data_IF_342630455805
#
_entry.id   IF_342630455805
#
_cell.length_a   1.000
_cell.length_b   1.000
_cell.length_c   1.000
_cell.angle_alpha   90.00
_cell.angle_beta   90.00
_cell.angle_gamma   90.00
#
_symmetry.space_group_name_H-M   'P 1'
#
loop_
_entity.id
_entity.type
_entity.pdbx_description
1 polymer ?
#
# COMPACT_ATOMS: atom_id res chain seq x y z
N UNK A 1 20.21 10.42 -28.93
CA UNK A 1 20.33 8.79 -27.79
C UNK A 1 20.41 9.10 -26.70
N UNK A 2 19.26 8.28 -26.71
CA UNK A 2 18.06 8.46 -25.05
C UNK A 2 18.66 7.19 -24.28
N UNK A 3 19.37 7.68 -23.14
CA UNK A 3 19.93 6.60 -22.06
C UNK A 3 18.63 7.05 -20.92
N UNK A 4 17.93 6.40 -20.72
CA UNK A 4 17.48 4.86 -19.55
C UNK A 4 16.98 5.88 -18.47
N UNK A 5 15.64 5.94 -17.94
CA UNK A 5 15.01 5.98 -16.96
C UNK A 5 15.27 4.72 -16.03
N UNK A 6 15.84 5.10 -14.13
CA UNK A 6 15.84 4.12 -13.47
C UNK A 6 14.50 3.36 -12.90
N UNK A 7 14.52 2.20 -13.01
CA UNK A 7 14.02 1.17 -12.33
C UNK A 7 11.91 1.03 -12.25
N UNK A 8 11.41 0.21 -12.54
CA UNK A 8 10.52 -0.29 -12.09
C UNK A 8 10.58 -1.24 -10.67
N UNK A 9 10.28 -0.82 -9.64
CA UNK A 9 10.60 -2.00 -8.33
C UNK A 9 9.89 -3.59 -8.89
N UNK A 10 11.74 -4.21 -8.56
CA UNK A 10 11.62 -5.49 -9.01
C UNK A 10 10.98 -6.73 -8.24
N UNK A 11 9.38 -6.40 -8.21
CA UNK A 11 8.48 -7.99 -7.47
C UNK A 11 8.06 -8.31 -8.83
N UNK A 12 8.67 -8.77 -9.59
CA UNK A 12 7.90 -9.82 -10.78
C UNK A 12 7.06 -10.85 -9.59
N UNK A 13 5.61 -10.80 -9.37
CA UNK A 13 5.41 -12.16 -8.90
C UNK A 13 5.51 -13.45 -9.16
N UNK A 14 6.39 -14.22 -8.81
CA UNK A 14 6.56 -15.42 -8.69
C UNK A 14 5.48 -16.26 -9.44
N UNK A 15 5.81 -16.68 -10.37
CA UNK A 15 4.69 -17.49 -11.28
C UNK A 15 3.64 -18.35 -10.31
N UNK A 16 4.02 -18.96 -9.03
CA UNK A 16 3.16 -19.65 -8.69
C UNK A 16 1.87 -18.80 -7.02
N UNK A 17 2.48 -17.86 -7.60
CA UNK A 17 1.85 -16.61 -6.79
C UNK A 17 0.68 -16.03 -7.95
N UNK A 18 1.17 -15.70 -9.12
CA UNK A 18 -0.05 -15.64 -10.06
C UNK A 18 -0.91 -16.34 -10.24
N UNK A 19 -0.86 -18.00 -10.27
CA UNK A 19 -1.88 -18.81 -10.23
C UNK A 19 -2.75 -18.68 -8.91
N UNK A 20 -2.05 -18.37 -7.74
CA UNK A 20 -2.74 -18.82 -6.85
C UNK A 20 -3.91 -17.02 -6.69
N UNK A 21 -3.29 -16.11 -7.51
CA UNK A 21 -4.97 -15.06 -7.58
C UNK A 21 -5.57 -15.44 -8.61
N UNK A 22 -4.84 -15.71 -9.74
CA UNK A 22 -5.97 -16.39 -10.57
C UNK A 22 -6.83 -17.49 -10.00
N UNK A 23 -6.85 -18.47 -9.57
CA UNK A 23 -7.84 -19.38 -9.02
C UNK A 23 -8.49 -18.43 -7.58
N UNK A 24 -8.47 -17.51 -7.06
CA UNK A 24 -9.11 -16.98 -6.36
C UNK A 24 -9.93 -16.36 -6.94
N UNK A 25 -9.57 -15.79 -8.30
CA UNK A 25 -10.69 -14.49 -8.77
C UNK A 25 -11.42 -15.48 -9.54
N UNK A 26 -11.11 -16.96 -10.35
CA UNK A 26 -11.68 -17.68 -10.64
C UNK A 26 -12.83 -18.29 -9.89
N UNK A 27 -12.79 -18.31 -8.82
CA UNK A 27 -13.40 -19.57 -7.91
C UNK A 27 -14.95 -18.87 -7.24
N UNK A 28 -14.81 -17.23 -7.21
CA UNK A 28 -16.16 -15.68 -6.86
C UNK A 28 -17.48 -17.00 -6.86
N UNK A 29 -17.47 -17.43 -7.75
CA UNK A 29 -18.90 -17.28 -7.96
C UNK A 29 -19.37 -18.66 -7.22
N UNK A 30 -18.67 -19.63 -7.14
CA UNK A 30 -18.91 -20.71 -6.44
C UNK A 30 -18.74 -20.37 -4.53
N UNK A 31 -18.03 -18.97 -4.50
CA UNK A 31 -17.58 -18.81 -3.42
C UNK A 31 -18.04 -17.60 -2.83
N UNK A 32 -19.84 -16.87 -3.05
CA UNK A 32 -19.91 -15.46 -3.06
C UNK A 32 -19.66 -14.97 -1.71
N UNK A 33 -20.09 -15.72 -0.16
CA UNK A 33 -19.41 -15.37 0.60
C UNK A 33 -17.93 -15.04 0.67
N UNK A 34 -17.38 -15.38 -0.16
CA UNK A 34 -15.93 -14.46 0.48
C UNK A 34 -15.63 -13.19 -0.14
N UNK A 35 -17.22 -12.86 -1.21
CA UNK A 35 -16.82 -11.22 -1.24
C UNK A 35 -17.56 -10.69 -0.11
N UNK A 36 -16.70 -9.57 -0.05
CA UNK A 36 -16.85 -8.24 1.06
C UNK A 36 -18.42 -7.26 0.68
N UNK A 37 -19.18 -7.42 1.67
CA UNK A 37 -20.23 -6.83 1.26
C UNK A 37 -20.08 -5.39 1.27
N UNK A 38 -18.94 -4.28 2.27
CA UNK A 38 -18.60 -2.94 2.85
C UNK A 38 -17.68 -2.77 2.31
N UNK A 39 -16.91 -1.65 2.14
CA UNK A 39 -15.51 -0.80 2.42
C UNK A 39 -14.49 -1.54 3.47
N UNK A 40 -13.37 -2.20 3.54
CA UNK A 40 -12.98 -2.25 4.99
C UNK A 40 -12.66 -1.11 5.23
N UNK A 41 -12.63 -0.12 5.91
CA UNK A 41 -11.69 0.82 6.32
C UNK A 41 -10.39 0.20 7.14
N UNK A 42 -8.81 1.06 6.78
CA UNK A 42 -7.82 0.89 6.98
C UNK A 42 -7.47 -0.95 7.47
N UNK A 43 -7.47 -1.58 6.48
CA UNK A 43 -7.25 -2.88 6.35
C UNK A 43 -5.46 -2.90 7.05
N UNK A 44 -5.56 -4.31 7.76
CA UNK A 44 -4.38 -4.67 8.09
C UNK A 44 -3.19 -4.99 6.73
N UNK A 45 -2.21 -4.85 7.22
CA UNK A 45 -0.95 -5.54 6.58
C UNK A 45 -1.19 -6.78 6.39
N UNK A 46 -1.47 -7.79 5.38
CA UNK A 46 -1.30 -9.26 5.27
C UNK A 46 -2.62 -9.31 4.93
N UNK A 47 -3.70 -8.34 4.89
CA UNK A 47 -5.78 -8.42 4.44
C UNK A 47 -5.48 -8.61 3.36
N UNK A 48 -6.17 -9.87 2.74
CA UNK A 48 -6.77 -9.95 1.17
C UNK A 48 -8.17 -9.99 1.43
N UNK A 49 -8.59 -8.95 0.51
CA UNK A 49 -10.10 -8.91 0.66
C UNK A 49 -10.80 -8.49 -1.10
N UNK A 50 -12.02 -9.68 -1.08
CA UNK A 50 -12.49 -9.91 -2.83
C UNK A 50 -13.66 -8.69 -2.43
N UNK A 51 -13.65 -7.96 -4.10
CA UNK A 51 -15.20 -6.85 -3.84
C UNK A 51 -15.42 -7.17 -5.06
N UNK A 52 -16.35 -6.98 -5.24
CA UNK A 52 -17.34 -6.40 -6.74
C UNK A 52 -17.47 -5.00 -6.93
N UNK A 53 -16.70 -4.59 -7.76
CA UNK A 53 -16.49 -3.13 -7.86
C UNK A 53 -17.53 -2.63 -8.61
N UNK A 54 -18.92 -3.47 -8.63
CA UNK A 54 -20.28 -3.05 -9.54
C UNK A 54 -20.72 -2.14 -7.93
N UNK A 55 -20.75 -3.17 -6.84
CA UNK A 55 -21.32 -3.00 -5.20
C UNK A 55 -20.61 -2.02 -4.68
N UNK A 56 -19.09 -2.13 -4.67
CA UNK A 56 -18.71 -2.10 -3.12
C UNK A 56 -17.28 -0.59 -4.08
N UNK A 57 -17.73 0.68 -3.33
CA UNK A 57 -16.38 1.41 -4.03
C UNK A 57 -14.57 0.94 -2.74
N UNK A 58 -14.23 0.09 -3.23
CA UNK A 58 -13.23 -0.14 -2.19
C UNK A 58 -12.23 0.60 -1.76
N UNK A 59 -12.03 1.42 -2.85
CA UNK A 59 -10.73 2.61 -3.40
C UNK A 59 -11.19 3.44 -2.22
N UNK A 60 -12.37 3.64 -1.46
CA UNK A 60 -12.34 4.59 -0.17
C UNK A 60 -12.20 3.49 1.19
N UNK A 61 -10.95 3.50 1.28
CA UNK A 61 -10.45 2.40 2.47
C UNK A 61 -9.90 3.23 3.21
N UNK A 62 -9.71 4.59 3.08
CA UNK A 62 -9.39 5.46 4.36
C UNK A 62 -7.82 5.45 4.73
N UNK A 63 -7.04 4.98 3.71
CA UNK A 63 -5.95 5.37 3.98
C UNK A 63 -5.57 6.66 2.62
N UNK A 64 -3.89 6.94 2.87
CA UNK A 64 -3.46 7.67 2.22
C UNK A 64 -2.69 7.27 1.44
N UNK A 65 -3.41 7.43 0.01
CA UNK A 65 -2.14 6.82 -0.80
C UNK A 65 -1.65 8.00 -1.82
N UNK A 66 -0.22 7.80 -2.32
CA UNK A 66 -0.13 8.77 -2.85
C UNK A 66 -0.61 8.47 -3.79
N UNK A 67 -0.06 10.32 -4.33
CA UNK A 67 -0.49 11.34 -5.18
C UNK A 67 0.19 11.27 -6.81
N UNK A 68 -0.26 11.71 -7.88
CA UNK A 68 1.12 11.97 -9.22
C UNK A 68 1.35 13.52 -8.70
N UNK A 69 1.87 14.14 -9.92
CA UNK A 69 2.66 15.06 -9.78
C UNK A 69 1.45 16.45 -9.18
N UNK A 70 0.20 16.41 -9.99
CA UNK A 70 -0.72 17.44 -9.88
C UNK A 70 -1.24 17.24 -8.52
N UNK A 71 -1.16 16.65 -7.82
CA UNK A 71 -2.03 16.62 -6.37
C UNK A 71 -3.29 16.02 -6.25
N UNK A 72 -3.72 15.64 -7.61
CA UNK A 72 -5.19 15.39 -7.58
C UNK A 72 -5.52 14.10 -7.71
N UNK A 73 -4.80 13.39 -8.79
CA UNK A 73 -5.22 12.17 -8.87
C UNK A 73 -3.90 11.13 -8.02
N UNK A 74 -4.23 9.61 -7.62
CA UNK A 74 -3.45 8.49 -7.26
C UNK A 74 -2.44 8.20 -7.86
N UNK A 75 -1.76 8.27 -7.77
CA UNK A 75 0.32 7.37 -9.03
C UNK A 75 -0.88 5.53 -8.41
N UNK A 76 -1.27 5.44 -9.79
CA UNK A 76 -1.16 4.25 -9.73
C UNK A 76 -0.21 3.49 -10.78
N UNK A 77 0.33 2.55 -10.45
CA UNK A 77 1.48 1.70 -11.59
C UNK A 77 0.71 0.38 -11.84
N UNK A 78 1.13 0.01 -12.98
CA UNK A 78 -0.07 -0.87 -13.90
C UNK A 78 0.88 -1.88 -14.58
N UNK A 79 0.71 -2.99 -14.27
CA UNK A 79 0.99 -4.16 -15.05
C UNK A 79 0.25 -5.03 -15.74
N UNK A 80 0.56 -5.98 -16.72
CA UNK A 80 -0.20 -7.26 -16.70
C UNK A 80 0.54 -8.48 -16.55
N UNK A 81 -0.28 -9.66 -15.96
CA UNK A 81 0.90 -10.98 -15.29
C UNK A 81 -0.09 -11.98 -15.91
N UNK A 82 0.83 -13.30 -16.20
CA UNK A 82 0.64 -14.00 -17.21
C UNK A 82 0.16 -15.16 -15.69
N UNK A 83 -0.56 -16.06 -16.63
CA UNK A 83 -0.56 -17.44 -16.07
C UNK A 83 -0.58 -18.29 -17.47
N UNK A 84 0.46 -19.14 -16.63
CA UNK A 84 1.05 -20.37 -17.94
C UNK A 84 1.35 -19.44 -19.45
N UNK A 85 2.08 -18.34 -19.22
CA UNK A 85 2.61 -17.64 -20.53
C UNK A 85 1.39 -16.58 -21.20
N UNK A 86 -0.07 -16.92 -20.53
CA UNK A 86 -1.08 -15.62 -21.05
C UNK A 86 -1.29 -14.53 -20.29
N UNK A 87 -1.20 -13.37 -20.79
CA UNK A 87 -1.77 -12.25 -19.86
C UNK A 87 -3.41 -12.36 -19.68
N UNK A 88 -3.68 -12.33 -18.78
CA UNK A 88 -5.07 -12.82 -18.24
C UNK A 88 -5.52 -12.15 -16.91
N UNK A 89 -4.38 -11.54 -16.57
CA UNK A 89 -4.62 -10.42 -15.05
C UNK A 89 -3.89 -9.11 -15.00
N UNK A 90 -5.21 -8.23 -14.85
CA UNK A 90 -4.89 -6.37 -14.59
C UNK A 90 -4.21 -6.51 -13.25
N UNK A 91 -3.19 -5.83 -13.21
CA UNK A 91 -2.16 -5.91 -11.65
C UNK A 91 -2.27 -3.96 -11.53
N UNK A 92 -3.12 -3.16 -10.09
CA UNK A 92 -2.53 -2.11 -10.09
C UNK A 92 -2.18 -2.13 -8.70
N UNK A 93 -1.06 -1.06 -8.64
CA UNK A 93 -0.44 -1.01 -7.67
C UNK A 93 -0.41 -0.27 -6.86
N UNK A 94 -0.25 0.96 -5.61
CA UNK A 94 -0.39 1.62 -5.08
C UNK A 94 0.24 1.74 -3.88
N UNK A 95 0.99 3.16 -3.47
CA UNK A 95 2.02 2.95 -2.60
C UNK A 95 1.53 4.24 -1.67
N UNK A 96 1.85 4.04 -0.29
CA UNK A 96 1.01 4.83 0.90
C UNK A 96 2.13 6.11 0.60
N UNK A 97 0.87 7.23 0.87
CA UNK A 97 1.92 8.34 1.08
C UNK A 97 2.67 8.89 2.44
N UNK A 98 2.45 8.04 3.56
CA UNK A 98 3.07 8.03 4.95
C UNK A 98 4.40 7.11 5.12
N UNK A 99 3.92 5.60 4.62
CA UNK A 99 4.71 4.90 4.54
C UNK A 99 4.73 4.34 3.19
N UNK A 100 6.39 4.63 2.85
CA UNK A 100 6.14 4.16 0.86
C UNK A 100 6.36 2.98 1.25
N UNK A 101 7.15 1.51 2.28
CA UNK A 101 6.81 -0.18 2.15
C UNK A 101 5.12 -0.79 2.52
N UNK A 102 4.61 0.16 2.50
CA UNK A 102 3.29 -0.22 2.64
C UNK A 102 2.42 0.18 1.54
N UNK A 103 1.52 -1.00 0.24
CA UNK A 103 1.27 -1.08 -0.52
C UNK A 103 -0.35 -1.51 -0.46
N UNK A 104 -1.24 -1.09 -1.49
CA UNK A 104 -2.22 -1.76 -1.72
C UNK A 104 -2.59 -2.34 -3.56
N UNK A 105 -1.92 -3.61 -3.77
CA UNK A 105 -2.09 -4.43 -4.59
C UNK A 105 -3.58 -5.19 -5.50
N UNK A 106 -3.98 -4.43 -6.07
CA UNK A 106 -5.17 -4.93 -7.08
C UNK A 106 -4.96 -5.25 -7.98
N UNK A 107 -5.49 -7.10 -8.15
CA UNK A 107 -5.98 -7.67 -9.34
C UNK A 107 -7.16 -8.09 -9.76
N UNK A 108 -7.37 -8.03 -11.26
CA UNK A 108 -8.69 -8.60 -11.52
C UNK A 108 -8.35 -9.26 -13.22
N UNK A 109 -9.00 -10.10 -13.58
CA UNK A 109 -9.25 -10.55 -14.54
C UNK A 109 -9.49 -9.72 -16.10
N UNK A 110 -8.76 -9.73 -16.57
CA UNK A 110 -9.26 -9.19 -18.02
C UNK A 110 -10.52 -9.63 -18.77
N UNK A 111 -10.97 -10.75 -18.97
CA UNK A 111 -11.98 -11.20 -19.12
C UNK A 111 -13.04 -10.84 -18.15
N UNK A 112 -13.17 -10.67 -16.66
CA UNK A 112 -13.76 -10.35 -15.97
C UNK A 112 -13.48 -9.23 -14.97
N UNK A 113 -13.66 -7.86 -15.28
CA UNK A 113 -12.92 -6.90 -14.54
C UNK A 113 -13.77 -6.09 -13.34
N UNK A 114 -15.23 -6.96 -13.08
CA UNK A 114 -16.22 -6.76 -11.92
C UNK A 114 -16.04 -6.82 -10.65
N UNK A 115 -14.87 -8.37 -10.54
CA UNK A 115 -14.60 -8.77 -9.61
C UNK A 115 -12.81 -8.72 -8.93
N UNK A 116 -12.50 -7.62 -8.15
CA UNK A 116 -11.73 -7.42 -7.75
C UNK A 116 -10.53 -7.95 -6.27
N UNK A 117 -9.53 -8.25 -6.37
CA UNK A 117 -8.93 -8.84 -5.35
C UNK A 117 -7.84 -8.16 -4.67
N UNK A 118 -8.03 -7.35 -3.35
CA UNK A 118 -7.26 -6.30 -3.26
C UNK A 118 -6.39 -7.10 -1.99
N UNK A 119 -5.23 -6.98 -1.78
CA UNK A 119 -4.00 -7.15 -1.25
C UNK A 119 -3.16 -5.99 -0.75
N UNK A 120 -3.40 -5.76 0.90
CA UNK A 120 -2.69 -4.63 1.46
C UNK A 120 -1.18 -4.88 1.96
N UNK A 121 -0.29 -4.90 1.98
CA UNK A 121 0.71 -5.75 2.26
C UNK A 121 2.36 -4.30 3.11
N UNK A 122 2.78 -4.33 3.84
CA UNK A 122 4.06 -3.61 4.11
C UNK A 122 5.37 -4.64 3.90
N UNK A 123 5.91 -4.41 2.74
CA UNK A 123 7.10 -5.40 2.29
C UNK A 123 8.41 -4.75 2.61
N UNK A 124 8.91 -5.09 3.55
CA UNK A 124 9.95 -4.22 4.04
C UNK A 124 11.13 -4.39 2.71
N UNK A 125 12.27 -3.35 2.81
CA UNK A 125 13.02 -3.36 1.87
C UNK A 125 14.04 -4.63 2.52
N UNK A 126 14.61 -5.37 1.11
CA UNK A 126 15.65 -6.45 1.72
C UNK A 126 16.62 -6.44 2.06
N UNK A 127 17.04 -5.02 2.24
CA UNK A 127 18.42 -4.15 2.76
C UNK A 127 18.18 -4.19 4.52
N UNK A 128 19.04 -4.58 5.17
CA UNK A 128 19.45 -4.77 6.53
C UNK A 128 19.36 -3.30 7.48
N UNK A 129 19.14 -2.30 6.79
CA UNK A 129 18.76 -0.98 7.75
C UNK A 129 17.98 -0.64 7.94
N UNK A 130 17.42 -1.26 9.00
CA UNK A 130 16.64 -0.69 9.87
C UNK A 130 15.75 0.74 9.85
N UNK A 131 17.21 1.58 10.00
CA UNK A 131 17.63 3.08 9.98
C UNK A 131 17.05 3.71 9.04
N UNK A 132 16.88 3.11 7.92
CA UNK A 132 16.63 4.45 6.19
C UNK A 132 14.59 3.79 6.70
N UNK A 133 13.89 2.91 7.46
CA UNK A 133 12.69 3.00 7.00
C UNK A 133 12.07 4.29 8.17
N UNK A 134 13.49 5.27 9.23
CA UNK A 134 12.97 6.64 9.50
C UNK A 134 12.73 7.63 8.07
N UNK A 135 14.29 7.28 7.31
CA UNK A 135 14.49 8.26 6.51
C UNK A 135 14.02 8.59 4.91
N UNK A 136 12.86 7.31 4.83
CA UNK A 136 11.99 7.46 3.95
C UNK A 136 10.05 7.53 3.86
N UNK A 137 9.96 8.22 5.24
CA UNK A 137 8.88 8.73 5.43
C UNK A 137 8.71 9.86 4.31
N UNK A 138 7.91 9.70 3.33
CA UNK A 138 8.00 10.75 2.11
C UNK A 138 7.30 11.91 2.39
N UNK A 139 7.89 13.24 2.39
CA UNK A 139 7.40 14.39 2.33
C UNK A 139 6.83 14.81 1.39
N UNK A 140 5.97 13.69 0.79
CA UNK A 140 4.42 14.04 -0.13
C UNK A 140 3.70 14.04 0.61
N UNK A 141 3.12 14.11 1.95
CA UNK A 141 1.86 14.08 2.46
C UNK A 141 1.76 16.00 2.11
N UNK A 142 0.82 15.99 0.88
CA UNK A 142 0.70 17.37 0.53
C UNK A 142 0.14 18.13 1.54
N UNK A 143 0.65 19.54 2.51
CA UNK A 143 0.20 20.31 2.89
C UNK A 143 -0.72 20.37 3.82
N UNK A 144 -0.50 18.56 4.51
CA UNK A 144 -1.55 18.40 5.62
C UNK A 144 -0.76 18.47 6.67
N UNK A 145 -0.92 19.09 7.66
CA UNK A 145 -0.71 19.32 8.94
C UNK A 145 -1.17 17.92 10.11
N UNK A 146 -0.38 16.86 10.16
CA UNK A 146 -1.20 15.69 10.63
C UNK A 146 -0.69 16.34 12.24
N UNK A 147 -2.24 15.57 12.62
CA UNK A 147 -2.27 15.45 14.39
C UNK A 147 -1.16 14.16 14.38
N UNK A 148 -0.84 13.80 15.68
CA UNK A 148 -0.19 12.35 16.46
C UNK A 148 -0.86 11.35 16.53
N UNK A 149 -2.34 11.44 16.73
CA UNK A 149 -3.39 10.71 16.62
C UNK A 149 -3.92 10.39 15.16
N UNK A 150 -4.25 10.84 14.35
CA UNK A 150 -4.28 10.76 13.23
C UNK A 150 -3.12 10.03 12.29
N UNK A 151 -1.86 10.08 12.50
CA UNK A 151 -0.78 9.43 12.05
C UNK A 151 -0.49 8.50 12.62
N UNK A 152 -0.98 8.19 13.99
CA UNK A 152 -0.99 7.09 14.73
C UNK A 152 -2.40 5.76 14.10
N UNK A 153 -3.05 6.55 13.80
CA UNK A 153 -4.42 6.11 13.49
C UNK A 153 -4.21 5.89 11.67
N UNK A 154 -3.57 5.91 10.58
CA UNK A 154 -2.77 5.55 9.63
C UNK A 154 -1.88 3.85 10.00
N UNK A 155 -0.92 4.63 10.63
CA UNK A 155 0.13 3.61 10.51
C UNK A 155 0.12 2.09 11.13
N UNK A 156 -0.68 2.26 12.35
CA UNK A 156 -0.97 1.00 13.49
C UNK A 156 -1.30 0.02 12.35
N UNK A 157 -2.48 -0.13 11.62
CA UNK A 157 -2.73 -1.32 11.14
C UNK A 157 -1.69 -2.11 9.92
N UNK A 158 -0.27 -0.76 9.48
CA UNK A 158 0.58 -0.84 8.49
C UNK A 158 1.63 -2.12 9.10
N UNK A 159 1.72 -1.90 10.27
CA UNK A 159 2.61 -3.09 11.29
C UNK A 159 1.72 -4.02 11.87
N UNK A 160 0.98 -4.13 11.85
CA UNK A 160 0.38 -5.29 12.47
C UNK A 160 0.76 -6.67 12.61
N UNK A 161 1.11 -7.85 12.95
CA UNK A 161 1.74 -8.69 13.34
C UNK A 161 0.21 -9.34 13.83
N UNK A 162 0.23 -11.20 13.90
CA UNK A 162 -0.65 -11.37 14.63
C UNK A 162 0.06 -12.06 15.75
N UNK A 163 1.01 -11.95 15.88
CA UNK A 163 2.19 -12.91 16.63
C UNK A 163 2.41 -12.14 18.41
N UNK A 164 2.29 -10.66 18.00
CA UNK A 164 2.42 -9.71 19.69
C UNK A 164 1.68 -9.15 20.10
N UNK A 165 0.74 -9.49 20.91
CA UNK A 165 0.04 -9.00 21.57
C UNK A 165 0.36 -7.61 23.36
N UNK A 166 1.80 -7.38 22.90
CA UNK A 166 1.69 -6.40 23.62
C UNK A 166 0.89 -4.59 23.34
N UNK A 167 0.40 -4.80 24.54
CA UNK A 167 0.39 -2.40 24.28
C UNK A 167 1.46 -2.39 24.71
N UNK A 168 2.00 -1.73 25.47
CA UNK A 168 3.54 -1.28 25.15
C UNK A 168 4.44 -0.97 23.91
N UNK A 169 4.21 -2.42 23.40
CA UNK A 169 5.04 -1.58 21.92
C UNK A 169 4.11 -0.55 21.17
N UNK A 170 2.79 -0.66 21.45
CA UNK A 170 1.88 0.56 20.38
C UNK A 170 2.32 1.86 20.82
N UNK A 171 2.88 2.15 21.83
CA UNK A 171 3.22 3.29 22.50
C UNK A 171 4.13 3.81 22.13
N UNK A 172 5.32 2.51 22.11
CA UNK A 172 6.71 2.66 21.49
C UNK A 172 6.77 2.91 20.18
N UNK A 173 5.99 2.02 19.97
CA UNK A 173 6.28 2.52 18.14
C UNK A 173 5.70 3.73 17.01
N UNK A 174 4.44 4.26 17.55
CA UNK A 174 3.83 5.32 17.45
C UNK A 174 5.07 6.45 18.36
N UNK A 175 5.58 6.48 19.34
CA UNK A 175 6.36 6.99 19.84
C UNK A 175 7.77 7.25 19.16
N UNK A 176 8.45 6.13 18.55
CA UNK A 176 9.75 5.87 17.90
C UNK A 176 9.19 6.83 16.26
N UNK A 177 8.11 6.34 15.52
CA UNK A 177 7.71 6.94 14.78
C UNK A 177 7.07 7.98 14.46
N UNK A 178 7.12 9.43 15.26
CA UNK A 178 6.32 10.48 15.81
C UNK A 178 7.90 11.08 16.21
N UNK A 179 8.90 10.49 17.09
CA UNK A 179 10.02 11.23 17.67
C UNK A 179 11.03 11.56 16.01
N UNK A 180 10.65 11.05 15.35
CA UNK A 180 11.43 10.57 13.74
C UNK A 180 10.43 11.48 12.93
N UNK A 181 9.64 11.72 13.08
CA UNK A 181 9.38 12.61 11.80
C UNK A 181 8.73 13.69 12.29
N UNK A 182 8.80 14.25 13.54
CA UNK A 182 8.48 15.63 14.27
C UNK A 182 10.30 16.06 13.99
N UNK A 183 11.28 14.94 14.78
CA UNK A 183 12.71 15.60 14.15
C UNK A 183 13.40 16.43 13.01
N UNK A 184 12.53 15.25 12.21
CA UNK A 184 12.53 15.66 10.18
C UNK A 184 11.73 16.95 9.75
N UNK A 185 10.37 16.69 10.35
CA UNK A 185 9.88 18.31 10.33
C UNK A 185 10.44 19.13 10.44
N UNK A 186 10.84 19.26 11.96
CA UNK A 186 11.55 20.72 12.75
C UNK A 186 13.22 21.02 11.89
N UNK A 187 13.59 20.25 11.72
CA UNK A 187 15.18 20.21 11.15
C UNK A 187 14.76 20.68 9.94
N UNK A 188 13.59 20.57 8.81
CA UNK A 188 13.57 21.04 7.48
C UNK A 188 12.87 22.41 7.30
N UNK A 189 12.07 22.73 8.43
CA UNK A 189 11.98 23.99 8.45
C UNK A 189 13.03 25.17 9.80
N UNK A 190 13.63 24.76 10.00
CA UNK A 190 14.84 25.60 11.01
C UNK A 190 16.06 25.47 9.81
N UNK A 191 16.43 24.91 8.74
CA UNK A 191 17.57 24.87 7.77
C UNK A 191 17.41 24.97 6.35
N UNK A 192 16.08 25.82 6.09
CA UNK A 192 15.80 26.50 4.50
C UNK A 192 16.44 28.30 5.20
N UNK A 193 17.81 28.26 4.94
CA UNK A 193 18.27 29.62 4.46
C UNK A 193 16.91 30.24 3.75
N UNK A 194 16.24 31.28 3.90
CA UNK A 194 15.43 32.10 3.23
C UNK A 194 16.82 32.90 2.45
N UNK A 195 16.48 33.18 1.23
CA UNK A 195 17.46 33.96 0.28
C UNK A 195 18.04 35.12 0.66
#
# INVERSE_FOLDING_TARGET
>A
MTTMKPNAPQHVLVPGVTQEIASLLISFDRHTDWLSKEVKIRPKSGSMLLYSRKKVRYRRDGYCWKKRKDGKTTREDHMKLKVQGIECIYGCYVHSAILPTFHRRCYWLLQNPDIVLVHYLNVPYPDDNKLVMASSISLWADKKEWTKEELISQLKPMFFSEDEPDLNNELEIAVNILSFVFVFVTCTILYTPIP
#
